data_IF_674634181061
#
_entry.id   IF_674634181061
#
_cell.length_a   1.000
_cell.length_b   1.000
_cell.length_c   1.000
_cell.angle_alpha   90.00
_cell.angle_beta   90.00
_cell.angle_gamma   90.00
#
_symmetry.space_group_name_H-M   'P 1'
#
loop_
_entity.id
_entity.type
_entity.pdbx_description
1 polymer ?
#
# COMPACT_ATOMS: atom_id res chain seq x y z
N UNK A 1 21.48 -11.00 4.02
CA UNK A 1 20.92 -9.79 3.80
C UNK A 1 20.23 -9.22 4.63
N UNK A 2 20.28 -8.35 5.27
CA UNK A 2 19.93 -7.35 6.16
C UNK A 2 18.58 -6.70 5.70
N UNK A 3 17.50 -7.45 6.55
CA UNK A 3 16.70 -7.18 6.26
C UNK A 3 16.01 -5.24 6.66
N UNK A 4 16.79 -5.08 7.48
CA UNK A 4 16.67 -3.54 8.26
C UNK A 4 16.95 -2.24 7.04
N UNK A 5 17.27 -2.58 6.03
CA UNK A 5 17.70 -2.00 4.51
C UNK A 5 16.49 -1.76 3.60
N UNK A 6 15.67 -2.94 3.83
CA UNK A 6 14.33 -3.03 2.96
C UNK A 6 13.91 -1.56 3.47
N UNK A 7 13.64 -1.09 2.31
CA UNK A 7 12.06 0.40 3.05
C UNK A 7 11.13 -0.68 2.26
N UNK A 8 10.17 -0.18 2.90
CA UNK A 8 8.73 -0.63 3.17
C UNK A 8 7.91 -0.13 1.72
N UNK A 9 8.34 -0.20 0.67
CA UNK A 9 8.12 0.68 -0.72
C UNK A 9 6.99 -0.63 -1.05
N UNK A 10 5.73 -0.60 -0.78
CA UNK A 10 4.43 -1.05 -1.64
C UNK A 10 4.69 -1.10 -3.22
N UNK A 11 4.59 -1.72 -3.18
CA UNK A 11 4.58 -1.91 -5.41
C UNK A 11 3.43 -1.88 -5.54
N UNK A 12 1.96 -2.20 -5.61
CA UNK A 12 1.09 -3.03 -5.92
C UNK A 12 -0.14 -3.27 -4.39
N UNK A 13 -0.61 -2.92 -4.01
CA UNK A 13 -1.76 -3.58 -3.44
C UNK A 13 -3.23 -4.78 -3.75
N UNK A 14 -2.26 -6.20 -3.64
CA UNK A 14 -3.24 -7.21 -4.13
C UNK A 14 -4.75 -7.57 -3.77
N UNK A 15 -4.55 -6.91 -2.28
CA UNK A 15 -6.55 -6.88 -2.07
C UNK A 15 -6.15 -7.71 -0.80
N UNK A 16 -7.28 -8.26 -0.50
CA UNK A 16 -7.62 -8.91 1.06
C UNK A 16 -8.30 -10.08 1.35
N UNK A 17 -7.89 -10.87 2.18
CA UNK A 17 -8.53 -12.37 2.57
C UNK A 17 -9.60 -12.42 2.95
N UNK A 18 -10.48 -12.55 1.97
CA UNK A 18 -11.92 -12.91 2.07
C UNK A 18 -12.68 -13.11 3.29
N UNK A 19 -12.36 -13.97 4.47
CA UNK A 19 -12.21 -14.21 5.80
C UNK A 19 -12.07 -12.99 6.86
N UNK A 20 -10.48 -13.02 7.11
CA UNK A 20 -9.71 -12.26 7.76
C UNK A 20 -9.26 -11.03 7.72
N UNK A 21 -10.14 -10.55 6.44
CA UNK A 21 -9.80 -9.20 6.21
C UNK A 21 -8.21 -8.23 6.57
N UNK A 22 -7.35 -9.79 6.28
CA UNK A 22 -5.63 -9.14 6.07
C UNK A 22 -5.25 -8.51 4.81
N UNK A 23 -4.56 -7.11 4.72
CA UNK A 23 -4.35 -6.55 3.32
C UNK A 23 -2.91 -7.10 2.72
N UNK A 24 -3.36 -7.59 1.58
CA UNK A 24 -2.26 -8.18 1.00
C UNK A 24 -1.38 -7.46 0.01
N UNK A 25 -0.65 -7.06 -0.23
CA UNK A 25 0.45 -5.99 -1.10
C UNK A 25 1.60 -6.99 -2.04
N UNK A 26 2.23 -7.02 -3.00
CA UNK A 26 3.21 -7.08 -3.40
C UNK A 26 4.48 -5.71 -3.08
N UNK A 27 6.07 -5.78 -2.76
CA UNK A 27 6.80 -4.60 -2.40
C UNK A 27 7.53 -4.20 -4.29
N UNK A 28 7.91 -3.30 -4.35
CA UNK A 28 8.23 -2.43 -5.32
C UNK A 28 9.13 -3.52 -6.06
N UNK A 29 9.61 -4.10 -5.61
CA UNK A 29 10.70 -5.24 -6.23
C UNK A 29 10.28 -6.42 -6.93
N UNK A 30 8.82 -6.75 -7.08
CA UNK A 30 7.63 -7.44 -7.64
C UNK A 30 7.92 -9.03 -7.24
N UNK A 31 8.82 -8.90 -6.33
CA UNK A 31 9.58 -10.10 -5.85
C UNK A 31 8.61 -10.84 -4.36
N UNK A 32 8.67 -9.83 -3.85
CA UNK A 32 7.99 -10.19 -2.21
C UNK A 32 6.91 -9.62 -1.80
N UNK A 33 6.13 -10.85 -1.55
CA UNK A 33 4.84 -10.64 -1.10
C UNK A 33 4.50 -10.32 0.68
N UNK A 34 3.83 -9.50 0.92
CA UNK A 34 3.62 -9.29 2.11
C UNK A 34 2.16 -8.70 2.65
N UNK A 35 2.03 -9.20 3.95
CA UNK A 35 1.00 -8.89 4.67
C UNK A 35 0.93 -7.60 5.84
N UNK A 36 -0.43 -6.76 5.73
CA UNK A 36 -0.40 -6.48 7.29
C UNK A 36 -0.90 -7.21 8.28
N UNK A 37 -0.05 -7.31 9.24
CA UNK A 37 -0.75 -8.03 10.46
C UNK A 37 -1.15 -6.74 11.25
N UNK A 38 -2.34 -6.62 11.39
CA UNK A 38 -2.99 -6.08 12.37
C UNK A 38 -2.45 -5.99 13.86
N UNK A 39 -2.58 -6.70 14.43
CA UNK A 39 -1.83 -7.06 16.07
C UNK A 39 -0.23 -7.02 15.97
N UNK A 40 0.71 -6.77 15.05
CA UNK A 40 2.20 -5.82 15.61
C UNK A 40 2.13 -4.60 14.51
N UNK A 41 0.82 -4.28 14.25
CA UNK A 41 1.15 -2.79 13.27
C UNK A 41 2.28 -2.61 12.55
N UNK A 42 2.57 -4.09 11.59
CA UNK A 42 3.44 -4.10 10.87
C UNK A 42 3.42 -5.04 9.60
N UNK A 43 4.01 -4.63 8.67
CA UNK A 43 4.19 -5.69 7.12
C UNK A 43 4.99 -6.94 7.75
N UNK A 44 4.64 -7.86 7.22
CA UNK A 44 5.44 -9.09 7.47
C UNK A 44 5.55 -9.51 5.81
N UNK A 45 6.87 -10.12 5.44
CA UNK A 45 6.93 -11.06 4.26
C UNK A 45 6.57 -12.27 4.45
N UNK A 46 5.67 -12.52 3.48
CA UNK A 46 5.00 -13.58 3.05
C UNK A 46 5.51 -14.40 2.01
N UNK A 47 6.46 -15.83 2.17
CA UNK A 47 6.97 -16.97 1.18
C UNK A 47 6.01 -16.98 0.47
N UNK A 48 6.71 -16.86 -1.00
CA UNK A 48 6.32 -17.09 -2.23
C UNK A 48 5.32 -18.53 -2.40
N UNK A 49 5.50 -19.75 -1.80
CA UNK A 49 5.14 -20.97 -2.02
C UNK A 49 3.61 -20.65 -1.14
N UNK A 50 3.54 -20.06 0.21
CA UNK A 50 2.81 -19.80 0.90
C UNK A 50 1.93 -18.52 0.60
N UNK A 51 2.01 -17.64 -0.46
CA UNK A 51 0.97 -16.78 -1.06
C UNK A 51 0.22 -17.80 -2.44
N UNK A 52 1.38 -18.26 -3.17
CA UNK A 52 0.65 -18.88 -4.11
C UNK A 52 -0.47 -20.17 -3.77
N UNK A 53 0.23 -20.93 -3.06
CA UNK A 53 -0.88 -21.95 -2.85
C UNK A 53 -2.16 -22.03 -1.81
N UNK A 54 -1.91 -21.01 -0.97
CA UNK A 54 -2.92 -20.91 0.43
C UNK A 54 -3.46 -19.56 0.28
N UNK A 55 -2.84 -18.45 -0.16
CA UNK A 55 -3.97 -16.89 0.19
C UNK A 55 -4.52 -16.50 -1.33
N UNK A 56 -3.66 -16.71 -2.15
CA UNK A 56 -4.45 -16.76 -3.51
C UNK A 56 -5.77 -17.11 -3.99
N UNK A 57 -5.80 -18.18 -3.24
CA UNK A 57 -7.31 -18.42 -3.63
C UNK A 57 -8.43 -17.93 -3.03
N UNK A 58 -7.87 -17.32 -1.70
CA UNK A 58 -8.86 -16.56 -0.84
C UNK A 58 -8.66 -15.06 -0.84
N UNK A 59 -8.02 -14.31 -2.05
CA UNK A 59 -7.61 -12.96 -2.42
C UNK A 59 -9.41 -12.83 -2.44
N UNK A 60 -9.34 -11.47 -2.41
CA UNK A 60 -10.39 -10.82 -2.96
C UNK A 60 -9.63 -9.72 -3.92
N UNK A 61 -9.33 -9.90 -5.28
CA UNK A 61 -8.82 -9.15 -6.07
C UNK A 61 -9.75 -8.12 -6.53
N UNK A 62 -11.21 -7.65 -6.09
CA UNK A 62 -11.94 -6.51 -6.54
C UNK A 62 -11.12 -5.05 -5.94
N UNK A 63 -10.57 -4.96 -5.36
CA UNK A 63 -9.57 -4.43 -4.48
C UNK A 63 -7.88 -4.37 -4.60
N UNK A 64 -7.85 -5.02 -5.88
CA UNK A 64 -6.19 -4.96 -6.62
C UNK A 64 -6.08 -3.60 -6.97
N UNK A 65 -5.10 -2.79 -7.05
CA UNK A 65 -4.83 -1.88 -6.84
C UNK A 65 -3.41 -2.02 -7.46
N UNK A 66 -3.06 -1.52 -8.67
CA UNK A 66 -2.19 -1.34 -9.22
C UNK A 66 -1.27 -0.06 -9.18
N UNK A 67 -0.18 0.29 -8.56
CA UNK A 67 0.89 1.21 -8.22
C UNK A 67 1.87 1.49 -9.46
N UNK A 68 1.76 0.95 -10.01
CA UNK A 68 2.33 1.41 -11.55
C UNK A 68 2.40 2.59 -11.63
N UNK A 69 3.64 3.53 -11.40
CA UNK A 69 3.97 4.97 -11.64
C UNK A 69 4.10 5.70 -10.67
N UNK A 70 4.02 7.09 -10.72
CA UNK A 70 4.18 8.28 -10.02
C UNK A 70 2.72 8.85 -9.84
N UNK A 71 1.98 8.19 -9.90
CA UNK A 71 0.62 8.45 -10.36
C UNK A 71 0.08 9.30 -8.85
N UNK A 72 -0.33 10.52 -9.10
CA UNK A 72 -1.27 11.30 -8.41
C UNK A 72 -2.65 10.28 -8.08
N UNK A 73 -2.67 9.35 -6.36
CA UNK A 73 -4.03 8.85 -6.28
C UNK A 73 -4.99 9.72 -5.23
N UNK A 74 -5.85 9.98 -5.55
CA UNK A 74 -6.89 10.83 -4.74
C UNK A 74 -8.21 10.35 -4.39
N UNK A 75 -7.96 9.59 -2.85
CA UNK A 75 -8.84 9.31 -1.94
C UNK A 75 -9.79 10.33 -1.50
N UNK A 76 -11.19 10.19 -1.89
CA UNK A 76 -11.98 11.37 -0.90
C UNK A 76 -12.85 10.37 -0.09
N UNK A 77 -13.51 11.24 1.21
CA UNK A 77 -14.26 10.74 2.31
C UNK A 77 -15.17 11.74 2.02
N UNK A 78 -16.32 12.16 1.45
CA UNK A 78 -17.38 13.23 1.51
C UNK A 78 -16.29 14.13 0.35
N UNK A 79 -16.66 16.23 1.05
CA UNK A 79 -15.71 16.88 0.63
C UNK A 79 -14.48 16.50 1.13
N UNK A 80 -13.47 15.56 1.74
CA UNK A 80 -12.28 15.69 1.72
C UNK A 80 -11.45 14.95 1.03
N UNK A 81 -10.40 15.03 0.63
CA UNK A 81 -10.16 14.75 -0.51
C UNK A 81 -8.26 14.35 0.21
N UNK A 82 -7.34 13.19 -0.72
CA UNK A 82 -6.38 12.83 -0.35
C UNK A 82 -5.40 12.56 -0.90
N UNK A 83 -4.29 13.33 -1.35
CA UNK A 83 -3.38 12.83 -2.73
C UNK A 83 -2.12 12.17 -2.30
N UNK A 84 -1.72 10.76 -2.60
CA UNK A 84 -0.63 10.29 -2.61
C UNK A 84 0.13 10.60 -3.85
N UNK A 85 1.87 11.15 -3.76
CA UNK A 85 2.33 11.00 -4.70
C UNK A 85 3.93 10.91 -4.57
N UNK A 86 4.71 10.82 -5.37
CA UNK A 86 6.11 10.82 -5.44
C UNK A 86 7.10 11.31 -3.86
N UNK A 87 6.17 12.87 -3.22
CA UNK A 87 6.37 13.82 -2.79
C UNK A 87 6.09 13.97 -1.62
N UNK A 88 4.71 13.20 -1.18
CA UNK A 88 4.44 13.00 0.34
C UNK A 88 2.71 13.08 0.22
N UNK A 89 1.65 12.98 1.34
CA UNK A 89 0.71 12.57 1.40
C UNK A 89 0.27 14.47 1.29
N UNK A 90 -0.93 14.18 0.28
CA UNK A 90 -1.34 16.07 0.55
C UNK A 90 -3.02 16.37 1.02
N UNK A 91 -3.58 16.96 1.50
CA UNK A 91 -5.00 17.22 1.69
C UNK A 91 -5.48 18.26 1.26
N UNK A 92 -6.71 18.48 1.03
CA UNK A 92 -8.01 19.52 1.18
C UNK A 92 -9.22 19.34 1.26
N UNK A 93 -10.40 20.14 1.90
CA UNK A 93 -11.71 19.84 2.39
C UNK A 93 -12.28 19.78 1.26
N UNK A 94 -11.89 20.21 -0.03
CA UNK A 94 -13.13 20.49 -1.63
C UNK A 94 -12.25 20.20 -2.81
N UNK A 95 -12.81 20.38 -3.39
CA UNK A 95 -12.15 19.79 -4.60
C UNK A 95 -11.58 20.78 -5.28
N UNK A 96 -12.18 22.26 -4.90
CA UNK A 96 -12.02 23.56 -5.55
C UNK A 96 -10.61 24.12 -4.29
N UNK A 97 -10.33 23.71 -3.16
CA UNK A 97 -9.56 23.82 -2.13
C UNK A 97 -8.16 23.61 -3.13
N UNK A 98 -7.10 24.49 -2.81
CA UNK A 98 -5.33 23.84 -3.22
C UNK A 98 -5.11 22.80 -1.86
N UNK A 99 -4.14 21.93 -2.50
CA UNK A 99 -3.76 20.96 -1.97
C UNK A 99 -2.64 21.34 -1.05
N UNK A 100 -2.62 20.67 0.27
CA UNK A 100 -2.10 21.39 1.04
C UNK A 100 -0.90 19.79 1.76
N UNK A 101 0.45 20.06 1.72
CA UNK A 101 1.15 18.43 2.03
C UNK A 101 0.93 18.42 3.84
N UNK A 102 1.02 17.24 4.10
CA UNK A 102 0.39 17.11 5.75
C UNK A 102 1.90 15.98 6.11
N UNK A 103 2.06 15.27 4.92
CA UNK A 103 3.09 14.42 5.45
C UNK A 103 4.59 14.80 4.21
N UNK A 104 5.66 14.52 4.51
CA UNK A 104 6.52 14.36 3.45
C UNK A 104 7.43 13.21 3.40
N UNK A 105 7.94 12.58 2.59
CA UNK A 105 8.61 11.37 2.43
C UNK A 105 9.78 12.00 3.16
N UNK A 106 10.34 10.99 3.83
CA UNK A 106 12.01 10.95 3.92
C UNK A 106 12.90 10.65 2.71
N UNK A 107 13.35 10.99 2.19
CA UNK A 107 14.35 10.37 1.64
C UNK A 107 15.35 9.61 2.42
N UNK A 108 15.22 8.84 1.51
CA UNK A 108 16.36 7.63 2.55
C UNK A 108 17.16 8.25 1.22
N UNK A 109 18.42 8.49 1.66
CA UNK A 109 20.00 8.28 1.11
C UNK A 109 20.55 7.67 1.40
#
# INVERSE_FOLDING_TARGET
MDWSKLDICVGSVLGHHKLTRDLYVIHRNQKTYMMFHKGYERWLAVPNNEFEKNITKNLNFSACVKLEGTYERILSYQTYQWMGNNEGIFFRKSSSDPWTQRIKWKELL
#
